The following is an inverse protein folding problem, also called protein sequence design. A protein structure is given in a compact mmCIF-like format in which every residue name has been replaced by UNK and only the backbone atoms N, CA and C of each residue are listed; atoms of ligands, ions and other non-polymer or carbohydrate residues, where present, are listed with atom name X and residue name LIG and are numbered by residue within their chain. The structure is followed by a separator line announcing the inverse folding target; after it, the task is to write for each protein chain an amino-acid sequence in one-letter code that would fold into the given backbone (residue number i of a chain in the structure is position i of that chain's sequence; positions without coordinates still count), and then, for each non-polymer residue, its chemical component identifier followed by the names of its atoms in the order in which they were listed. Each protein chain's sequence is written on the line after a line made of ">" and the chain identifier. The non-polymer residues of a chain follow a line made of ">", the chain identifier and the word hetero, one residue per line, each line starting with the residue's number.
data_IF_311517133133
#
_entry.id   IF_311517133133
#
_cell.length_a   1.000
_cell.length_b   1.000
_cell.length_c   1.000
_cell.angle_alpha   90.00
_cell.angle_beta   90.00
_cell.angle_gamma   90.00
#
_symmetry.space_group_name_H-M   'P 1'
#
loop_
_entity.id
_entity.type
_entity.pdbx_description
1 polymer ?
#
# COMPACT_ATOMS: atom_id res chain seq x y z
N UNK A 1 72.93 -4.10 -15.12
CA UNK A 1 71.69 -2.56 -14.83
C UNK A 1 70.56 -3.60 -15.92
N UNK A 2 69.81 -4.62 -15.31
CA UNK A 2 69.03 -4.90 -15.51
C UNK A 2 67.20 -4.76 -15.59
N UNK A 3 66.03 -4.03 -15.97
CA UNK A 3 65.12 -3.45 -15.16
C UNK A 3 64.21 -4.72 -14.56
N UNK A 4 63.90 -5.22 -14.21
CA UNK A 4 62.45 -6.11 -13.60
C UNK A 4 61.48 -4.95 -13.80
N UNK A 5 60.57 -5.54 -14.58
CA UNK A 5 59.11 -4.66 -15.12
C UNK A 5 58.76 -5.74 -14.01
N UNK A 6 57.38 -5.24 -12.74
CA UNK A 6 56.48 -5.75 -12.43
C UNK A 6 55.23 -5.68 -13.23
N UNK A 7 54.53 -6.21 -13.52
CA UNK A 7 53.16 -5.81 -14.01
C UNK A 7 52.04 -6.47 -13.27
N UNK A 8 51.48 -5.13 -12.69
CA UNK A 8 50.35 -5.52 -11.80
C UNK A 8 49.24 -6.24 -12.72
N UNK A 9 48.63 -7.35 -12.07
CA UNK A 9 47.58 -7.96 -12.30
C UNK A 9 46.00 -7.31 -11.81
N UNK A 10 45.32 -6.18 -12.00
CA UNK A 10 44.08 -6.19 -11.62
C UNK A 10 43.20 -7.00 -12.04
N UNK A 11 42.72 -8.20 -11.48
CA UNK A 11 42.15 -8.51 -11.17
C UNK A 11 40.62 -8.08 -11.04
N UNK A 12 39.80 -8.35 -12.26
CA UNK A 12 38.43 -7.58 -12.09
C UNK A 12 37.75 -8.59 -11.47
N UNK A 13 37.10 -8.39 -10.51
CA UNK A 13 36.12 -9.28 -9.91
C UNK A 13 34.28 -8.81 -10.54
N UNK A 14 34.28 -9.42 -11.53
CA UNK A 14 32.36 -9.27 -11.93
C UNK A 14 31.93 -9.60 -10.97
N UNK A 15 31.20 -8.55 -10.33
CA UNK A 15 30.01 -8.76 -9.13
C UNK A 15 28.61 -8.81 -10.18
N UNK A 16 28.46 -10.78 -10.38
CA UNK A 16 26.97 -10.74 -10.69
C UNK A 16 25.96 -10.62 -10.22
N UNK A 17 25.26 -9.54 -10.25
CA UNK A 17 24.19 -9.16 -9.18
C UNK A 17 22.99 -10.13 -10.39
N UNK A 18 22.54 -11.14 -9.55
CA UNK A 18 21.64 -11.72 -9.85
C UNK A 18 20.14 -11.10 -9.50
N UNK A 19 19.77 -10.57 -10.71
CA UNK A 19 18.26 -9.87 -10.31
C UNK A 19 17.75 -11.37 -10.37
N UNK A 20 17.18 -12.04 -9.23
CA UNK A 20 15.79 -12.84 -9.00
C UNK A 20 14.53 -11.71 -9.24
N UNK A 21 14.27 -12.16 -10.28
CA UNK A 21 12.75 -11.67 -10.38
C UNK A 21 12.04 -12.76 -9.87
N UNK A 22 11.22 -11.67 -8.85
CA UNK A 22 10.08 -12.76 -7.67
C UNK A 22 9.22 -12.30 -8.94
N UNK A 23 8.93 -13.52 -9.74
CA UNK A 23 7.31 -13.14 -10.37
C UNK A 23 6.48 -13.53 -9.20
N UNK A 24 5.51 -12.58 -9.13
CA UNK A 24 4.48 -12.98 -8.31
C UNK A 24 3.54 -13.50 -9.31
N UNK A 25 2.72 -14.52 -8.42
CA UNK A 25 2.07 -15.19 -9.41
C UNK A 25 0.75 -14.31 -9.74
N UNK A 26 -0.15 -14.28 -10.98
CA UNK A 26 -1.17 -13.75 -11.35
C UNK A 26 -2.54 -14.21 -10.48
N UNK A 27 -3.33 -14.00 -10.16
CA UNK A 27 -4.58 -14.15 -10.01
C UNK A 27 -5.10 -15.22 -11.24
N UNK A 28 -5.72 -16.68 -10.62
CA UNK A 28 -5.81 -17.78 -11.58
C UNK A 28 -7.19 -17.34 -12.16
N UNK A 29 -6.71 -17.74 -14.15
CA UNK A 29 -7.58 -17.27 -15.47
C UNK A 29 -8.90 -17.55 -14.73
N UNK A 30 -10.27 -17.13 -14.45
CA UNK A 30 -11.05 -17.24 -14.28
C UNK A 30 -11.47 -17.27 -13.17
N UNK A 31 -10.56 -17.06 -11.80
CA UNK A 31 -11.46 -17.08 -10.54
C UNK A 31 -12.07 -16.38 -10.06
N UNK A 32 -12.40 -15.05 -10.35
CA UNK A 32 -13.42 -13.96 -10.14
C UNK A 32 -14.60 -13.97 -11.07
N UNK A 33 -14.72 -14.54 -12.09
CA UNK A 33 -15.44 -14.58 -13.24
C UNK A 33 -16.88 -14.36 -12.79
N UNK A 34 -17.61 -15.41 -11.20
CA UNK A 34 -18.45 -15.28 -10.29
C UNK A 34 -18.83 -13.72 -9.79
N UNK A 35 -18.11 -13.14 -9.61
CA UNK A 35 -18.06 -12.16 -8.77
C UNK A 35 -19.19 -10.77 -9.64
N UNK A 36 -20.25 -10.57 -8.58
CA UNK A 36 -21.37 -9.81 -9.11
C UNK A 36 -21.07 -8.91 -8.55
N UNK A 37 -20.50 -7.16 -8.93
CA UNK A 37 -19.93 -6.16 -8.66
C UNK A 37 -21.06 -5.35 -8.63
N UNK A 38 -22.05 -5.47 -8.88
CA UNK A 38 -23.13 -4.68 -8.99
C UNK A 38 -24.17 -3.78 -8.37
N UNK A 39 -23.84 -3.72 -6.87
CA UNK A 39 -24.27 -3.33 -5.41
C UNK A 39 -23.33 -4.05 -4.34
N UNK A 40 -23.47 -3.98 -3.02
CA UNK A 40 -22.75 -4.26 -1.99
C UNK A 40 -23.31 -5.67 -1.70
N UNK A 41 -24.55 -5.91 -2.00
CA UNK A 41 -24.75 -7.05 -1.22
C UNK A 41 -24.38 -8.19 -2.18
N UNK A 42 -24.97 -7.81 -3.43
CA UNK A 42 -24.87 -8.85 -4.50
C UNK A 42 -23.06 -9.07 -4.24
N UNK A 43 -22.11 -8.23 -4.08
CA UNK A 43 -20.78 -8.26 -4.35
C UNK A 43 -20.27 -8.67 -2.96
N UNK A 44 -20.89 -8.99 -1.77
CA UNK A 44 -20.79 -9.67 -0.65
C UNK A 44 -20.75 -11.03 -0.82
N UNK A 45 -22.22 -11.11 -1.13
CA UNK A 45 -22.66 -12.62 -1.26
C UNK A 45 -21.86 -13.60 -2.57
N UNK A 46 -21.67 -12.77 -3.98
CA UNK A 46 -20.87 -13.36 -4.69
C UNK A 46 -19.52 -13.56 -4.01
N UNK A 47 -18.87 -13.08 -3.46
CA UNK A 47 -17.45 -12.95 -2.59
C UNK A 47 -17.31 -14.20 -1.51
N UNK A 48 -18.25 -13.85 -0.90
CA UNK A 48 -18.64 -15.26 -0.12
C UNK A 48 -18.39 -16.87 -0.42
N UNK A 49 -19.53 -16.84 -1.57
CA UNK A 49 -19.61 -18.45 -2.44
C UNK A 49 -18.16 -18.64 -3.22
N UNK A 50 -17.15 -17.55 -3.58
CA UNK A 50 -16.19 -17.69 -3.82
C UNK A 50 -15.19 -18.26 -3.32
N UNK A 51 -15.14 -17.83 -1.59
CA UNK A 51 -13.94 -17.84 -0.64
C UNK A 51 -14.35 -19.58 -0.10
N UNK A 52 -15.70 -19.22 0.26
CA UNK A 52 -16.26 -20.59 0.89
C UNK A 52 -15.09 -21.64 1.09
N UNK A 53 -15.56 -23.04 1.74
CA UNK A 53 -15.11 -23.97 1.61
C UNK A 53 -13.73 -23.99 1.95
N UNK A 54 -12.62 -23.69 2.22
CA UNK A 54 -11.45 -22.90 2.45
C UNK A 54 -10.73 -24.83 2.27
N UNK A 55 -9.92 -25.72 1.67
CA UNK A 55 -9.33 -26.85 2.27
C UNK A 55 -8.54 -26.65 3.52
N UNK A 56 -8.94 -27.34 4.47
CA UNK A 56 -8.10 -27.55 5.66
C UNK A 56 -7.05 -28.06 5.80
N UNK A 57 -6.18 -27.77 6.67
CA UNK A 57 -4.61 -28.26 7.09
C UNK A 57 -5.08 -28.58 8.23
N UNK A 58 -3.91 -29.54 9.24
CA UNK A 58 -4.05 -29.45 10.36
C UNK A 58 -3.03 -27.77 10.83
N UNK A 59 -3.33 -27.88 12.31
CA UNK A 59 -2.27 -26.63 13.20
C UNK A 59 -1.04 -27.63 12.81
N UNK A 60 -0.87 -28.68 13.35
CA UNK A 60 0.74 -29.26 13.56
C UNK A 60 0.15 -30.47 13.51
N UNK A 61 1.07 -31.05 12.28
CA UNK A 61 1.25 -32.89 11.94
C UNK A 61 2.82 -32.78 11.38
N UNK A 62 3.04 -33.75 10.87
CA UNK A 62 4.08 -34.84 10.03
C UNK A 62 3.92 -34.57 8.71
N UNK A 63 2.57 -34.48 7.86
CA UNK A 63 2.72 -34.16 7.09
C UNK A 63 2.35 -32.74 6.84
N UNK A 64 1.99 -32.15 5.52
CA UNK A 64 1.76 -30.21 5.15
C UNK A 64 1.03 -29.83 6.48
N UNK A 65 1.11 -28.95 7.29
CA UNK A 65 0.53 -28.15 7.91
C UNK A 65 0.78 -26.77 8.19
N UNK A 66 -0.23 -26.01 8.78
CA UNK A 66 -0.19 -24.61 8.87
C UNK A 66 1.05 -23.81 8.77
N UNK A 67 2.00 -24.69 9.17
CA UNK A 67 3.60 -23.85 9.38
C UNK A 67 3.56 -23.66 8.56
N UNK A 68 3.93 -25.06 7.29
CA UNK A 68 4.62 -25.22 6.24
C UNK A 68 4.22 -24.23 5.01
N UNK A 69 2.90 -23.65 5.01
CA UNK A 69 2.27 -23.27 4.42
C UNK A 69 2.81 -21.66 5.19
N UNK A 70 2.90 -21.21 6.10
CA UNK A 70 3.35 -20.10 6.59
C UNK A 70 4.59 -19.70 6.88
N UNK A 71 5.33 -20.43 6.44
CA UNK A 71 7.05 -20.13 6.56
C UNK A 71 7.06 -20.09 4.93
N UNK A 72 6.32 -20.67 4.13
CA UNK A 72 6.08 -20.07 2.22
C UNK A 72 5.55 -18.91 2.63
N UNK A 73 4.64 -18.42 3.22
CA UNK A 73 3.94 -17.10 3.04
C UNK A 73 4.46 -16.04 3.31
N UNK A 74 5.04 -15.99 5.04
CA UNK A 74 5.74 -15.07 5.41
C UNK A 74 7.28 -15.35 5.47
N UNK A 75 7.95 -16.00 4.29
CA UNK A 75 9.22 -15.81 3.74
C UNK A 75 10.06 -14.89 2.91
N UNK A 76 10.84 -14.83 4.10
CA UNK A 76 11.99 -13.09 3.72
C UNK A 76 12.35 -13.40 1.69
N UNK A 77 11.84 -12.14 1.11
CA UNK A 77 12.06 -12.40 -0.01
C UNK A 77 13.71 -12.23 -0.67
N UNK A 78 14.34 -12.37 0.35
CA UNK A 78 15.82 -11.47 0.30
C UNK A 78 16.48 -12.81 0.79
N UNK A 79 16.33 -13.89 1.88
CA UNK A 79 16.74 -15.25 2.06
C UNK A 79 15.49 -16.10 2.57
N UNK A 80 15.12 -17.14 1.36
CA UNK A 80 14.01 -18.34 1.50
C UNK A 80 14.40 -18.90 2.62
N UNK A 81 15.57 -19.49 3.44
CA UNK A 81 15.68 -19.95 4.46
C UNK A 81 15.18 -19.62 5.50
N UNK A 82 14.65 -18.19 5.77
CA UNK A 82 14.49 -16.88 7.07
C UNK A 82 12.71 -16.70 6.36
N UNK A 83 11.91 -16.65 7.86
CA UNK A 83 10.68 -16.04 7.64
C UNK A 83 10.48 -14.54 8.04
N UNK A 84 10.02 -13.15 7.75
CA UNK A 84 9.69 -12.16 8.17
C UNK A 84 8.43 -12.46 9.32
N UNK A 85 9.13 -11.74 10.78
CA UNK A 85 8.00 -11.91 11.70
C UNK A 85 6.87 -10.37 11.52
N UNK A 86 5.37 -10.56 11.64
CA UNK A 86 4.58 -9.62 10.94
C UNK A 86 4.95 -8.55 12.01
N UNK A 87 4.92 -8.58 13.59
CA UNK A 87 4.51 -7.24 14.25
C UNK A 87 6.09 -6.70 14.45
N UNK A 88 7.26 -7.10 14.44
CA UNK A 88 9.07 -6.88 14.66
C UNK A 88 9.27 -6.66 13.78
N UNK A 89 9.36 -7.35 12.02
CA UNK A 89 9.72 -7.14 11.01
C UNK A 89 11.40 -7.93 11.16
N UNK A 90 11.51 -8.41 12.07
CA UNK A 90 12.50 -9.05 12.25
C UNK A 90 12.49 -10.38 11.76
N UNK A 91 13.51 -10.64 10.72
CA UNK A 91 14.15 -12.39 10.21
C UNK A 91 14.29 -12.82 10.95
N UNK A 92 13.60 -14.52 10.90
CA UNK A 92 14.01 -16.04 11.88
C UNK A 92 14.06 -16.74 10.73
N UNK A 93 15.44 -17.51 11.07
CA UNK A 93 15.64 -18.86 10.34
C UNK A 93 14.21 -19.68 11.04
N UNK A 94 13.47 -20.31 9.41
CA UNK A 94 12.16 -21.42 9.60
C UNK A 94 12.88 -22.59 10.36
N UNK A 95 11.77 -23.17 11.56
CA UNK A 95 11.61 -23.77 12.30
C UNK A 95 10.54 -25.01 12.64
N UNK A 96 9.36 -24.65 12.01
CA UNK A 96 8.17 -25.17 12.12
C UNK A 96 7.91 -24.90 13.74
N UNK A 97 7.05 -25.60 13.87
CA UNK A 97 6.37 -25.47 15.38
C UNK A 97 7.41 -25.83 16.76
N UNK A 98 7.01 -24.71 17.69
CA UNK A 98 7.75 -25.20 18.68
C UNK A 98 8.77 -24.68 19.09
N UNK A 99 9.03 -23.79 18.00
CA UNK A 99 10.78 -23.26 18.50
C UNK A 99 10.30 -21.32 19.52
N UNK A 100 11.38 -20.92 20.19
CA UNK A 100 11.35 -20.05 20.88
C UNK A 100 11.02 -18.73 20.12
N UNK A 101 11.55 -18.65 19.05
CA UNK A 101 11.52 -17.76 18.03
C UNK A 101 10.10 -16.70 17.72
N UNK A 102 9.54 -17.53 17.22
CA UNK A 102 8.22 -16.88 16.85
C UNK A 102 7.22 -17.92 16.55
N UNK A 103 6.10 -17.42 17.01
CA UNK A 103 4.92 -18.59 16.74
C UNK A 103 3.55 -17.74 15.70
N UNK A 104 2.65 -18.83 15.64
CA UNK A 104 1.41 -18.25 14.77
C UNK A 104 0.35 -17.26 15.41
N UNK A 105 0.60 -15.80 15.10
CA UNK A 105 -0.49 -15.10 15.36
C UNK A 105 -2.23 -15.61 14.44
N UNK A 106 -3.06 -15.66 15.58
CA UNK A 106 -4.48 -15.78 14.82
C UNK A 106 -4.51 -13.97 14.76
N UNK A 107 -4.45 -13.21 13.62
CA UNK A 107 -4.98 -11.81 13.53
C UNK A 107 -6.61 -11.37 13.71
N UNK A 108 -7.65 -12.75 14.14
CA UNK A 108 -8.57 -12.87 14.56
C UNK A 108 -8.20 -13.90 15.89
N UNK A 109 -8.39 -13.19 17.21
CA UNK A 109 -8.01 -13.92 18.40
C UNK A 109 -8.96 -15.15 18.50
N UNK A 110 -8.38 -16.43 18.71
CA UNK A 110 -9.37 -17.65 18.60
C UNK A 110 -9.93 -17.34 19.52
N UNK A 111 -9.83 -16.83 20.84
CA UNK A 111 -10.52 -16.75 22.00
C UNK A 111 -11.78 -15.91 22.16
N UNK A 112 -12.20 -15.13 20.57
CA UNK A 112 -13.11 -14.48 20.90
C UNK A 112 -14.32 -15.50 19.38
N UNK A 113 -14.21 -16.89 19.55
CA UNK A 113 -15.30 -17.79 18.74
C UNK A 113 -15.00 -18.77 18.45
N UNK A 114 -13.75 -19.02 18.64
CA UNK A 114 -13.14 -20.55 17.88
C UNK A 114 -11.79 -20.48 18.98
N UNK A 115 -12.06 -20.96 20.11
CA UNK A 115 -10.88 -20.76 21.13
C UNK A 115 -9.78 -22.40 21.06
N UNK A 116 -10.65 -23.23 20.66
CA UNK A 116 -9.91 -25.04 20.23
C UNK A 116 -9.56 -25.29 19.37
N UNK A 117 -8.49 -26.00 18.78
CA UNK A 117 -7.58 -26.38 17.86
C UNK A 117 -8.61 -27.69 17.27
N UNK A 118 -9.79 -28.04 16.61
CA UNK A 118 -10.05 -29.47 16.83
C UNK A 118 -10.54 -29.76 15.23
N UNK A 119 -10.91 -30.67 14.52
CA UNK A 119 -10.78 -30.97 13.34
C UNK A 119 -12.08 -30.37 12.67
N UNK A 120 -13.01 -29.80 13.47
CA UNK A 120 -14.40 -28.94 13.26
C UNK A 120 -14.50 -27.65 13.09
N UNK A 121 -13.38 -26.98 13.40
CA UNK A 121 -12.60 -25.69 13.71
C UNK A 121 -12.04 -25.09 12.50
N UNK A 122 -12.69 -24.91 11.42
CA UNK A 122 -12.35 -24.45 9.84
C UNK A 122 -11.21 -23.02 10.53
N UNK A 123 -12.36 -21.80 11.03
CA UNK A 123 -11.10 -20.44 11.11
C UNK A 123 -10.07 -20.71 12.00
N UNK A 124 -9.87 -21.65 12.96
CA UNK A 124 -8.73 -22.08 13.83
C UNK A 124 -7.33 -22.43 12.72
N UNK A 125 -7.60 -22.65 11.65
CA UNK A 125 -6.37 -23.16 10.75
C UNK A 125 -6.40 -22.35 9.09
N UNK A 126 -7.18 -21.29 9.53
CA UNK A 126 -7.32 -21.01 8.03
C UNK A 126 -6.37 -19.80 7.32
N UNK A 127 -4.87 -19.96 6.87
CA UNK A 127 -4.03 -19.56 6.54
C UNK A 127 -3.84 -17.69 6.47
N UNK A 128 -5.21 -17.32 5.45
CA UNK A 128 -5.18 -16.12 5.63
C UNK A 128 -5.78 -14.96 6.52
N UNK A 129 -5.62 -15.10 7.78
CA UNK A 129 -5.49 -14.61 8.77
C UNK A 129 -4.50 -15.08 9.83
N UNK A 130 -3.87 -16.00 9.24
CA UNK A 130 -2.51 -16.60 10.33
C UNK A 130 -1.09 -16.17 9.99
N UNK A 131 -0.50 -15.19 10.81
CA UNK A 131 0.87 -15.01 10.02
C UNK A 131 1.57 -15.52 11.35
N UNK A 132 3.24 -15.79 11.00
CA UNK A 132 4.25 -16.02 12.18
C UNK A 132 4.54 -14.80 12.22
N UNK A 133 4.84 -14.51 13.79
CA UNK A 133 5.13 -13.04 14.87
C UNK A 133 6.09 -13.76 15.83
N UNK A 134 7.02 -13.12 16.16
CA UNK A 134 7.54 -12.47 17.45
C UNK A 134 7.21 -13.04 18.19
N UNK A 135 7.28 -14.39 19.29
CA UNK A 135 6.38 -14.67 20.27
C UNK A 135 6.39 -13.86 21.55
N UNK A 136 7.24 -13.19 21.89
CA UNK A 136 6.84 -12.16 22.64
C UNK A 136 6.08 -10.98 22.40
N UNK A 137 5.70 -10.46 21.10
CA UNK A 137 4.95 -9.39 20.46
C UNK A 137 3.96 -10.09 19.75
N UNK A 138 3.49 -11.17 19.62
CA UNK A 138 2.01 -12.13 19.96
C UNK A 138 1.78 -11.71 21.42
N UNK A 139 2.54 -12.21 22.15
CA UNK A 139 1.93 -12.61 23.76
C UNK A 139 1.76 -11.08 24.16
N UNK A 140 2.39 -9.82 23.67
CA UNK A 140 1.66 -8.45 23.79
C UNK A 140 0.84 -8.24 23.27
N UNK A 141 -0.29 -8.42 22.31
CA UNK A 141 -0.87 -8.20 21.15
C UNK A 141 -2.26 -9.32 22.16
N UNK A 142 -1.36 -9.88 22.57
CA UNK A 142 -2.89 -11.32 23.49
C UNK A 142 -4.00 -11.31 22.39
N UNK A 143 -5.09 -10.80 22.87
CA UNK A 143 -6.45 -11.01 22.28
C UNK A 143 -6.69 -9.58 22.23
N UNK A 144 -6.21 -8.36 21.83
CA UNK A 144 -6.79 -6.84 21.92
C UNK A 144 -7.38 -6.65 20.42
N UNK A 145 -8.31 -5.84 20.55
CA UNK A 145 -8.73 -5.58 19.23
C UNK A 145 -7.37 -4.50 18.88
N UNK A 146 -7.40 -4.53 17.31
CA UNK A 146 -6.96 -3.60 16.78
C UNK A 146 -7.68 -2.36 16.75
N UNK A 147 -6.96 -1.38 17.13
CA UNK A 147 -7.32 -0.16 17.51
C UNK A 147 -6.59 0.90 17.23
N UNK A 148 -6.24 2.13 17.02
CA UNK A 148 -5.60 3.18 16.95
C UNK A 148 -5.11 3.73 19.02
N UNK A 149 -3.73 3.88 19.10
CA UNK A 149 -3.21 4.12 20.45
C UNK A 149 -2.66 5.56 20.64
N UNK A 150 -3.62 6.17 21.09
CA UNK A 150 -3.59 7.68 21.06
C UNK A 150 -3.13 8.23 22.62
N UNK A 151 -2.90 6.74 23.54
CA UNK A 151 -2.66 7.45 24.91
C UNK A 151 -1.91 6.61 25.83
N UNK A 152 -1.10 6.79 26.38
CA UNK A 152 -0.95 5.77 27.39
C UNK A 152 -0.30 4.17 27.16
N UNK A 153 0.44 4.57 25.89
CA UNK A 153 0.82 3.37 24.95
C UNK A 153 2.20 2.72 25.82
N UNK A 154 2.60 1.58 25.50
CA UNK A 154 3.86 1.20 25.52
C UNK A 154 4.45 0.55 24.02
N UNK A 155 5.60 0.90 23.81
CA UNK A 155 5.96 0.99 21.92
C UNK A 155 6.49 -0.21 22.06
N UNK A 156 6.50 -0.88 21.18
CA UNK A 156 6.61 -1.92 20.69
C UNK A 156 7.41 -2.20 19.23
N UNK A 157 9.02 -1.69 19.49
CA UNK A 157 9.82 -1.58 18.21
C UNK A 157 9.62 -2.38 16.74
N UNK A 158 9.78 -2.16 15.58
CA UNK A 158 9.84 -2.55 14.57
C UNK A 158 11.55 -3.04 14.07
N UNK A 159 12.09 -3.92 13.57
CA UNK A 159 13.91 -3.94 13.13
C UNK A 159 13.78 -4.09 11.74
N UNK A 160 14.63 -2.83 11.47
CA UNK A 160 14.63 -2.21 9.94
C UNK A 160 15.23 -3.52 8.77
N UNK A 161 14.78 -4.33 8.53
CA UNK A 161 14.29 -5.03 7.31
C UNK A 161 13.67 -4.82 6.29
N UNK A 162 13.66 -5.31 4.93
CA UNK A 162 13.54 -5.23 3.56
C UNK A 162 12.99 -3.83 3.42
N UNK A 163 14.20 -2.76 3.37
CA UNK A 163 13.79 -1.45 3.97
C UNK A 163 12.28 -1.17 4.03
N UNK A 164 11.92 -1.78 5.17
CA UNK A 164 10.84 -1.27 6.18
C UNK A 164 11.07 -1.29 7.55
N UNK A 165 10.55 -0.36 8.48
CA UNK A 165 10.62 -0.79 9.69
C UNK A 165 12.25 -0.04 10.45
N UNK A 166 11.85 -0.45 11.74
CA UNK A 166 13.29 0.53 12.16
C UNK A 166 13.41 1.57 12.92
N UNK A 167 12.40 2.56 12.17
CA UNK A 167 11.96 4.10 12.46
C UNK A 167 11.64 4.21 13.71
N UNK A 168 11.58 5.27 14.43
CA UNK A 168 10.77 5.86 15.37
C UNK A 168 9.21 5.86 15.28
N UNK A 169 9.02 6.16 13.87
CA UNK A 169 7.77 6.16 13.43
C UNK A 169 6.61 4.90 12.92
N UNK A 170 7.40 3.72 12.90
CA UNK A 170 7.16 2.70 12.02
C UNK A 170 6.91 1.47 13.52
N UNK A 171 6.33 1.80 14.72
CA UNK A 171 6.42 0.90 15.74
C UNK A 171 5.06 0.30 15.58
N UNK A 172 4.87 -0.30 16.34
CA UNK A 172 3.77 -1.09 17.36
C UNK A 172 3.28 -0.32 19.20
N UNK A 173 1.98 0.06 18.90
CA UNK A 173 2.07 0.51 20.14
C UNK A 173 0.76 -0.44 20.88
N UNK A 174 0.48 -0.44 22.43
CA UNK A 174 -0.18 -1.30 22.81
C UNK A 174 -0.48 -0.61 24.13
N UNK A 175 -2.06 -0.94 24.81
CA UNK A 175 -2.21 -0.69 26.17
C UNK A 175 -3.18 -1.61 26.62
N UNK A 176 -3.86 -1.77 27.44
CA UNK A 176 -4.87 -2.38 27.98
C UNK A 176 -4.96 -4.06 28.10
N UNK A 177 -6.13 -4.78 28.44
CA UNK A 177 -6.09 -5.80 27.87
C UNK A 177 -7.09 -6.37 27.83
N UNK A 178 -7.80 -7.56 26.53
CA UNK A 178 -8.51 -7.77 26.26
C UNK A 178 -9.34 -6.93 25.53
N UNK A 179 -10.71 -7.22 25.56
CA UNK A 179 -11.29 -6.11 24.77
C UNK A 179 -11.90 -4.50 25.11
N UNK A 180 -10.99 -4.04 26.24
CA UNK A 180 -11.12 -3.10 25.93
C UNK A 180 -9.60 -2.13 25.82
N UNK A 181 -8.62 -3.23 25.81
CA UNK A 181 -7.40 -3.00 24.90
C UNK A 181 -7.09 -2.69 23.67
N UNK A 182 -6.21 -1.83 23.42
CA UNK A 182 -5.49 -1.80 21.97
C UNK A 182 -4.12 -2.64 21.78
N UNK A 183 -4.09 -2.93 20.36
CA UNK A 183 -2.89 -2.88 19.33
C UNK A 183 -2.89 -2.03 18.46
N UNK A 184 -2.43 -1.39 18.29
CA UNK A 184 -2.08 -0.03 17.14
C UNK A 184 -0.92 -0.96 16.10
N UNK A 185 -0.80 -1.94 14.97
CA UNK A 185 0.28 -2.53 14.44
C UNK A 185 0.69 -1.14 13.89
N UNK A 186 2.31 -1.63 13.56
CA UNK A 186 3.28 -0.62 12.83
C UNK A 186 2.30 0.04 11.26
N UNK A 187 2.22 0.73 10.53
CA UNK A 187 2.19 1.50 9.54
C UNK A 187 1.75 0.20 8.28
N UNK A 188 2.75 -0.22 7.66
CA UNK A 188 3.39 -1.07 6.60
C UNK A 188 2.65 -2.51 6.94
N UNK A 189 1.57 -2.96 8.53
CA UNK A 189 0.95 -4.09 8.63
C UNK A 189 -0.08 -3.34 9.04
N UNK A 190 -0.75 -2.40 8.87
CA UNK A 190 -1.97 -1.82 9.43
C UNK A 190 -3.29 -2.63 8.06
N UNK A 191 -2.99 -2.89 6.77
CA UNK A 191 -3.39 -3.02 5.78
C UNK A 191 -3.72 -4.54 5.93
N UNK A 192 -2.63 -5.42 6.53
CA UNK A 192 -2.37 -6.74 5.82
C UNK A 192 -3.42 -7.04 7.04
N UNK A 193 -3.52 -6.81 8.69
CA UNK A 193 -4.26 -7.20 9.72
C UNK A 193 -6.03 -7.00 9.16
N UNK A 194 -6.14 -5.47 8.74
CA UNK A 194 -7.14 -5.20 8.34
C UNK A 194 -8.05 -6.10 7.28
N UNK A 195 -7.43 -6.55 5.70
CA UNK A 195 -7.62 -7.44 5.34
C UNK A 195 -8.18 -8.41 5.17
N UNK A 196 -7.10 -9.30 6.26
CA UNK A 196 -7.06 -10.85 6.81
C UNK A 196 -8.85 -10.56 7.83
N UNK A 197 -9.01 -9.44 9.10
CA UNK A 197 -10.00 -10.01 9.69
C UNK A 197 -11.11 -9.52 9.02
N UNK A 198 -11.45 -8.69 7.45
CA UNK A 198 -12.25 -8.54 6.70
C UNK A 198 -12.67 -9.77 5.87
N UNK A 199 -11.77 -10.68 5.52
CA UNK A 199 -11.61 -11.96 4.76
C UNK A 199 -12.47 -12.48 5.26
N UNK A 200 -12.08 -13.03 7.16
CA UNK A 200 -12.68 -13.83 7.71
C UNK A 200 -14.41 -13.24 8.61
N UNK A 201 -14.72 -12.21 7.73
CA UNK A 201 -16.10 -11.57 8.03
C UNK A 201 -16.42 -12.01 6.81
N UNK A 202 -16.29 -12.00 5.94
CA UNK A 202 -16.99 -12.26 4.55
C UNK A 202 -17.20 -14.03 4.57
N UNK A 203 -15.75 -14.73 4.71
CA UNK A 203 -15.58 -15.96 4.94
C UNK A 203 -16.55 -17.03 5.52
N UNK A 204 -16.52 -16.70 6.92
CA UNK A 204 -17.50 -17.25 8.24
C UNK A 204 -18.60 -16.62 8.29
N UNK A 205 -19.75 -16.60 7.51
CA UNK A 205 -20.74 -16.00 7.66
C UNK A 205 -21.80 -16.75 8.28
N UNK A 206 -21.45 -18.08 9.03
CA UNK A 206 -22.79 -19.34 9.36
C UNK A 206 -22.80 -20.32 8.43
N UNK A 207 -23.56 -21.47 8.77
CA UNK A 207 -23.77 -22.00 8.12
C UNK A 207 -23.33 -23.11 8.11
N UNK A 208 -23.23 -24.27 7.05
CA UNK A 208 -22.18 -25.35 7.10
C UNK A 208 -21.26 -25.39 5.91
N UNK A 209 -20.60 -26.10 5.99
CA UNK A 209 -18.88 -26.61 5.19
C UNK A 209 -19.76 -27.48 4.24
N UNK A 210 -19.91 -27.14 2.59
CA UNK A 210 -20.47 -27.95 2.14
C UNK A 210 -19.87 -29.29 1.36
N UNK A 211 -19.01 -29.54 1.65
CA UNK A 211 -17.82 -30.62 1.32
C UNK A 211 -17.61 -31.63 2.53
N UNK A 212 -18.04 -31.12 4.22
CA UNK A 212 -17.73 -31.92 5.05
C UNK A 212 -19.51 -31.89 6.17
N UNK A 213 -19.77 -30.60 5.82
CA UNK A 213 -20.95 -30.75 6.83
C UNK A 213 -21.24 -30.61 7.86
N UNK A 214 -19.93 -29.47 8.34
CA UNK A 214 -19.75 -28.93 9.73
C UNK A 214 -20.43 -27.57 9.53
N UNK A 215 -20.97 -27.45 10.84
CA UNK A 215 -21.02 -25.85 11.28
C UNK A 215 -20.19 -24.90 10.98
N UNK A 216 -20.59 -23.83 10.55
CA UNK A 216 -19.41 -22.93 10.56
C UNK A 216 -19.58 -21.53 11.51
N UNK A 217 -18.99 -21.03 12.37
CA UNK A 217 -19.42 -19.53 12.75
C UNK A 217 -19.76 -18.34 11.65
N UNK A 218 -20.99 -17.49 12.51
CA UNK A 218 -20.58 -16.25 11.69
C UNK A 218 -19.92 -15.18 12.53
N UNK A 219 -18.72 -14.90 12.22
CA UNK A 219 -17.62 -13.95 12.08
C UNK A 219 -18.18 -12.42 12.20
N UNK A 220 -18.11 -11.56 12.69
CA UNK A 220 -18.45 -10.02 12.43
C UNK A 220 -17.64 -8.90 13.29
N UNK A 221 -17.43 -7.62 12.05
CA UNK A 221 -16.74 -7.01 12.67
C UNK A 221 -17.69 -6.02 13.07
N UNK A 222 -17.12 -5.25 14.44
CA UNK A 222 -18.08 -4.47 15.16
C UNK A 222 -17.17 -3.73 15.89
N UNK A 223 -17.20 -2.55 15.72
CA UNK A 223 -16.88 -1.05 16.65
C UNK A 223 -17.27 -1.16 18.04
N UNK A 224 -17.96 -2.29 18.10
CA UNK A 224 -19.02 -2.57 19.30
C UNK A 224 -18.26 -3.36 20.27
N UNK A 225 -16.97 -2.61 21.21
CA UNK A 225 -16.04 -3.23 22.55
C UNK A 225 -16.94 -4.28 22.90
N UNK A 226 -18.22 -4.43 23.73
CA UNK A 226 -18.92 -4.55 24.47
C UNK A 226 -19.49 -6.39 23.87
N UNK A 227 -20.05 -6.74 22.86
CA UNK A 227 -20.13 -7.19 21.90
C UNK A 227 -18.94 -8.52 21.62
N UNK A 228 -17.58 -7.83 21.17
CA UNK A 228 -15.90 -8.21 21.68
C UNK A 228 -16.22 -8.97 22.33
N UNK A 229 -16.21 -8.46 24.09
CA UNK A 229 -16.07 -8.77 25.11
C UNK A 229 -16.33 -9.97 25.18
N UNK A 230 -17.90 -10.68 24.62
CA UNK A 230 -19.13 -11.35 24.93
C UNK A 230 -18.96 -12.39 23.77
N UNK A 231 -17.91 -12.31 22.94
CA UNK A 231 -17.76 -13.26 21.96
C UNK A 231 -16.18 -14.16 23.06
N UNK A 232 -15.67 -13.81 23.98
CA UNK A 232 -14.71 -14.65 24.98
C UNK A 232 -15.23 -15.36 25.37
N UNK A 233 -15.84 -16.49 25.43
CA UNK A 233 -16.73 -17.19 26.01
C UNK A 233 -16.08 -18.81 26.87
N UNK A 234 -14.37 -18.98 26.03
CA UNK A 234 -14.02 -20.01 26.25
C UNK A 234 -14.43 -21.29 25.40
N UNK A 235 -15.56 -20.81 24.55
CA UNK A 235 -16.03 -22.20 24.31
C UNK A 235 -16.73 -21.75 22.57
N UNK A 236 -16.60 -22.52 21.42
CA UNK A 236 -17.06 -22.13 20.24
C UNK A 236 -18.31 -21.39 19.93
N UNK A 237 -18.60 -20.47 19.52
CA UNK A 237 -19.60 -19.89 19.13
C UNK A 237 -20.12 -19.94 17.18
N UNK A 238 -21.66 -20.06 18.01
CA UNK A 238 -22.32 -19.90 16.58
C UNK A 238 -22.19 -18.50 16.10
N UNK A 239 -22.34 -17.46 17.04
CA UNK A 239 -22.02 -16.31 16.02
C UNK A 239 -20.97 -15.04 17.18
N UNK A 240 -19.58 -14.96 16.58
CA UNK A 240 -18.43 -14.14 17.04
C UNK A 240 -18.32 -12.78 16.74
N UNK A 241 -17.50 -11.86 17.27
CA UNK A 241 -17.27 -10.27 17.29
C UNK A 241 -16.02 -10.03 17.58
N UNK A 242 -15.32 -9.46 16.62
CA UNK A 242 -14.29 -8.92 16.72
C UNK A 242 -13.81 -7.29 15.93
N UNK A 243 -12.84 -6.77 15.97
CA UNK A 243 -12.22 -5.93 15.12
C UNK A 243 -13.14 -4.53 15.23
N UNK A 244 -12.50 -3.15 15.66
CA UNK A 244 -13.18 -2.12 15.08
C UNK A 244 -13.29 -1.90 13.78
N UNK A 245 -14.02 -1.96 13.49
CA UNK A 245 -15.02 -1.84 11.77
C UNK A 245 -14.15 -0.90 11.02
N UNK A 246 -14.44 0.28 11.85
CA UNK A 246 -14.20 1.62 11.61
C UNK A 246 -12.57 1.97 10.79
N UNK A 247 -11.72 1.68 12.47
CA UNK A 247 -10.47 1.38 12.34
C UNK A 247 -9.83 0.34 11.14
N UNK A 248 -9.98 -0.87 11.31
CA UNK A 248 -9.55 -1.64 10.30
C UNK A 248 -9.97 -1.04 8.87
N UNK A 249 -11.43 -0.39 8.41
CA UNK A 249 -11.63 0.21 6.95
C UNK A 249 -10.54 1.19 6.94
N UNK A 250 -10.45 2.47 8.21
CA UNK A 250 -9.39 3.41 7.81
C UNK A 250 -8.01 2.91 7.40
N UNK A 251 -7.22 1.60 8.15
CA UNK A 251 -6.06 1.20 7.61
C UNK A 251 -6.02 0.50 6.89
N UNK A 252 -7.14 -0.35 6.33
CA UNK A 252 -7.10 -0.51 4.67
C UNK A 252 -6.97 0.17 3.91
N UNK A 253 -7.32 1.64 4.09
CA UNK A 253 -7.04 3.00 3.12
C UNK A 253 -5.78 3.56 3.42
N UNK A 254 -4.73 3.71 4.39
CA UNK A 254 -3.99 3.85 4.78
C UNK A 254 -2.52 3.17 4.62
N UNK A 255 -3.13 1.60 4.26
CA UNK A 255 -1.73 0.67 4.05
C UNK A 255 -2.44 0.02 2.91
N UNK A 256 -1.99 0.18 1.56
CA UNK A 256 -2.26 -0.32 0.49
C UNK A 256 -1.73 -1.41 0.06
N UNK A 257 -1.98 -2.53 -0.46
CA UNK A 257 -1.46 -3.77 -0.71
C UNK A 257 0.16 -4.12 -1.33
N UNK A 258 0.34 -4.67 -0.60
CA UNK A 258 1.95 -4.90 -1.33
C UNK A 258 2.40 -6.10 -2.27
N UNK A 259 3.81 -6.75 -1.81
CA UNK A 259 4.36 -7.71 -2.28
C UNK A 259 4.59 -8.77 -1.47
N UNK A 260 4.25 -8.10 -0.22
CA UNK A 260 4.16 -9.31 1.16
C UNK A 260 3.02 -9.66 1.12
N UNK A 261 1.92 -9.14 1.15
CA UNK A 261 0.36 -9.48 1.17
C UNK A 261 0.26 -10.59 -0.34
N UNK A 262 0.41 -9.92 -1.18
CA UNK A 262 0.53 -10.84 -2.73
C UNK A 262 0.61 -12.02 -2.53
N UNK A 263 2.14 -12.28 -1.81
CA UNK A 263 2.83 -13.69 -1.47
C UNK A 263 2.16 -14.31 -0.70
N UNK A 264 1.74 -13.84 0.34
CA UNK A 264 1.05 -14.23 1.34
C UNK A 264 -0.01 -15.41 0.94
N UNK A 265 -1.38 -13.92 0.42
CA UNK A 265 -2.34 -14.54 -0.48
C UNK A 265 -1.99 -15.44 -1.60
N UNK A 266 -0.88 -15.92 -2.18
CA UNK A 266 -0.24 -16.71 -3.11
C UNK A 266 -0.23 -18.07 -2.78
N UNK A 267 1.24 -17.92 -1.20
CA UNK A 267 1.25 -19.23 -0.53
C UNK A 267 -0.24 -20.17 -0.02
N UNK A 268 -1.00 -19.08 0.45
CA UNK A 268 -2.31 -19.75 1.10
C UNK A 268 -2.86 -20.42 0.06
N UNK A 269 -3.29 -19.65 -1.12
CA UNK A 269 -4.25 -20.01 -2.40
C UNK A 269 -3.55 -21.41 -2.71
N UNK A 270 -2.52 -21.24 -2.97
CA UNK A 270 -1.61 -22.68 -3.70
C UNK A 270 -2.51 -24.03 -2.55
N UNK A 271 -2.08 -23.35 -1.28
CA UNK A 271 -2.61 -24.98 -0.32
C UNK A 271 -3.78 -24.86 -0.04
N UNK A 272 -4.77 -23.85 0.06
CA UNK A 272 -6.51 -24.05 1.26
C UNK A 272 -7.33 -23.86 -0.16
N UNK A 273 -6.83 -23.48 -1.84
CA UNK A 273 -7.41 -23.38 -2.67
C UNK A 273 -8.58 -22.05 -2.83
N UNK A 274 -8.91 -21.33 -2.03
CA UNK A 274 -9.00 -19.99 -1.55
C UNK A 274 -8.33 -19.19 -1.58
N UNK A 275 -8.63 -17.40 -2.34
CA UNK A 275 -7.92 -16.41 -1.82
C UNK A 275 -8.60 -15.05 -1.10
N UNK A 276 -7.37 -14.47 -0.83
CA UNK A 276 -8.22 -13.33 0.24
C UNK A 276 -8.90 -11.83 -0.83
N UNK A 277 -9.50 -12.23 -1.28
CA UNK A 277 -10.43 -11.00 -2.70
C UNK A 277 -9.84 -9.66 -1.92
N UNK A 278 -9.93 -9.25 -0.66
CA UNK A 278 -9.57 -7.70 -0.45
C UNK A 278 -8.14 -7.31 -0.81
N UNK A 279 -7.26 -8.72 -0.87
CA UNK A 279 -5.93 -8.45 -1.53
C UNK A 279 -5.62 -8.53 -3.08
N UNK A 280 -6.39 -9.33 -3.44
CA UNK A 280 -6.48 -9.16 -4.84
C UNK A 280 -7.02 -7.99 -5.45
N UNK A 281 -8.58 -7.92 -5.18
CA UNK A 281 -9.38 -5.97 -5.44
C UNK A 281 -9.68 -5.56 -3.76
N UNK A 282 -8.42 -5.07 -3.78
CA UNK A 282 -8.44 -3.88 -2.17
C UNK A 282 -9.82 -2.80 -2.40
N UNK A 283 -10.28 -2.85 -3.75
CA UNK A 283 -11.76 -2.03 -3.87
C UNK A 283 -12.57 -2.38 -3.35
N UNK A 284 -12.92 -3.89 -3.18
CA UNK A 284 -14.15 -4.37 -2.63
C UNK A 284 -14.15 -4.28 -1.01
N UNK A 285 -13.74 -3.90 -0.14
CA UNK A 285 -13.63 -3.54 0.91
C UNK A 285 -14.28 -2.11 1.44
N UNK A 286 -14.37 -1.30 0.24
CA UNK A 286 -15.19 -0.13 0.43
C UNK A 286 -16.65 -0.19 0.16
N UNK A 287 -16.80 -0.85 -1.18
CA UNK A 287 -18.34 -1.58 -1.46
C UNK A 287 -18.72 -2.77 -0.47
N UNK A 288 -18.09 -3.09 0.20
CA UNK A 288 -18.73 -4.58 0.84
C UNK A 288 -18.97 -3.60 2.23
N UNK A 289 -17.90 -2.86 2.85
CA UNK A 289 -18.10 -2.75 4.60
C UNK A 289 -18.70 -1.17 4.58
N UNK A 290 -18.46 -0.45 4.04
CA UNK A 290 -18.74 1.43 3.50
C UNK A 290 -20.57 1.27 2.61
N UNK A 291 -20.93 0.45 1.51
CA UNK A 291 -22.17 0.24 0.94
C UNK A 291 -21.74 1.37 -0.06
N UNK A 292 -20.42 1.67 -0.79
CA UNK A 292 -20.42 1.97 -1.61
C UNK A 292 -19.25 1.91 -3.15
N UNK A 293 -19.83 0.77 -4.27
CA UNK A 293 -19.67 0.37 -4.72
C UNK A 293 -19.35 0.82 -6.11
N UNK A 294 -18.84 2.57 -5.98
CA UNK A 294 -18.87 3.24 -7.46
C UNK A 294 -17.58 2.82 -8.21
N UNK A 295 -16.83 1.93 -7.92
CA UNK A 295 -15.43 1.44 -8.84
C UNK A 295 -14.49 2.19 -7.95
N UNK A 296 -14.64 3.31 -7.15
CA UNK A 296 -13.47 3.68 -6.33
C UNK A 296 -13.27 2.90 -5.34
N UNK A 297 -11.75 2.65 -5.28
CA UNK A 297 -11.09 2.65 -4.80
C UNK A 297 -11.21 3.44 -3.16
N UNK A 298 -11.33 3.08 -2.24
CA UNK A 298 -11.01 4.35 -1.24
C UNK A 298 -10.77 5.81 -1.93
N UNK A 299 -11.24 6.63 -1.47
CA UNK A 299 -10.29 7.89 -1.48
C UNK A 299 -9.07 7.88 -0.75
N UNK A 300 -8.02 6.98 -1.01
CA UNK A 300 -6.47 7.05 -1.32
C UNK A 300 -6.61 8.96 -1.64
N UNK A 301 -6.73 9.65 -1.18
CA UNK A 301 -6.05 11.38 -1.40
C UNK A 301 -5.89 11.24 -2.66
N UNK A 302 -6.67 11.78 -3.94
CA UNK A 302 -5.73 11.42 -4.91
C UNK A 302 -4.38 12.70 -4.90
N UNK A 303 -3.62 12.26 -4.66
CA UNK A 303 -2.20 13.15 -4.31
C UNK A 303 -1.34 13.04 -5.67
N UNK A 304 -2.00 14.12 -6.20
CA UNK A 304 -1.31 14.23 -7.81
C UNK A 304 -0.79 15.93 -7.53
N UNK A 305 0.53 15.86 -8.06
CA UNK A 305 1.15 17.32 -8.15
C UNK A 305 1.92 17.30 -9.10
N UNK A 306 2.20 18.78 -9.67
CA UNK A 306 3.46 19.02 -10.94
C UNK A 306 4.76 18.63 -10.20
N UNK A 307 5.64 17.91 -10.88
CA UNK A 307 6.75 17.13 -10.29
C UNK A 307 8.13 17.81 -10.35
N UNK A 308 8.04 18.05 -11.41
CA UNK A 308 9.25 18.85 -12.93
C UNK A 308 8.88 19.30 -14.10
N UNK A 309 9.36 20.42 -14.23
CA UNK A 309 8.96 21.15 -15.54
C UNK A 309 10.28 22.07 -16.34
N UNK A 310 9.61 21.88 -17.50
CA UNK A 310 11.06 22.63 -18.35
C UNK A 310 9.92 23.57 -19.41
N UNK A 311 10.68 24.88 -19.68
CA UNK A 311 9.37 26.01 -19.84
C UNK A 311 11.11 27.13 -20.68
N UNK A 312 12.08 27.27 -20.41
CA UNK A 312 13.06 27.99 -21.17
C UNK A 312 14.46 27.29 -21.20
N UNK A 313 15.19 27.27 -22.20
CA UNK A 313 16.38 27.08 -22.12
C UNK A 313 16.79 27.98 -23.55
N UNK A 314 18.48 27.28 -23.10
CA UNK A 314 19.47 28.14 -24.23
C UNK A 314 19.10 27.96 -25.91
N UNK A 315 18.96 29.09 -26.14
CA UNK A 315 18.67 28.99 -27.90
C UNK A 315 16.57 28.82 -28.24
N UNK A 316 16.13 28.13 -28.61
CA UNK A 316 14.79 28.01 -29.16
C UNK A 316 14.42 26.82 -28.02
N UNK A 317 13.55 27.44 -27.29
CA UNK A 317 13.14 26.74 -26.07
C UNK A 317 12.58 24.75 -27.19
N UNK A 318 13.25 24.26 -26.54
CA UNK A 318 13.29 22.50 -26.88
C UNK A 318 12.90 22.08 -25.79
N UNK A 319 12.13 20.71 -25.86
CA UNK A 319 12.05 19.76 -25.19
C UNK A 319 11.32 20.12 -24.04
N UNK A 320 10.30 21.12 -23.93
CA UNK A 320 9.50 21.64 -23.32
C UNK A 320 8.29 20.61 -23.06
N UNK A 321 8.14 20.74 -21.12
CA UNK A 321 7.44 19.27 -20.42
C UNK A 321 7.37 20.00 -19.49
N UNK A 322 5.76 19.39 -18.44
CA UNK A 322 5.53 18.95 -17.30
C UNK A 322 5.68 17.70 -16.94
N UNK A 323 6.14 17.10 -15.72
CA UNK A 323 5.98 16.14 -15.30
C UNK A 323 4.40 16.23 -13.93
N UNK A 324 3.84 15.13 -13.90
CA UNK A 324 3.39 14.69 -12.72
C UNK A 324 3.60 13.69 -11.95
N UNK A 325 3.87 13.89 -10.71
CA UNK A 325 4.34 12.67 -9.33
C UNK A 325 2.48 12.83 -8.88
N UNK A 326 2.63 11.20 -8.59
CA UNK A 326 1.53 10.95 -7.46
C UNK A 326 1.90 9.70 -7.13
N UNK A 327 0.01 9.44 -7.05
CA UNK A 327 -0.29 7.95 -6.28
C UNK A 327 -0.25 6.89 -8.15
N UNK A 328 0.99 5.93 -7.53
CA UNK A 328 0.51 4.86 -8.27
C UNK A 328 -0.16 4.26 -9.11
N UNK A 329 -0.67 3.92 -10.11
CA UNK A 329 -1.63 3.01 -11.10
C UNK A 329 -2.72 3.83 -11.04
N UNK A 330 -2.50 5.51 -10.54
CA UNK A 330 -3.88 6.32 -11.21
C UNK A 330 -3.49 6.34 -12.67
N UNK A 331 -4.84 6.53 -13.53
CA UNK A 331 -4.83 6.51 -14.38
C UNK A 331 -5.61 8.32 -15.06
N UNK A 332 -4.47 9.23 -15.60
CA UNK A 332 -4.92 10.46 -15.74
C UNK A 332 -6.04 10.53 -16.89
N UNK A 333 -6.23 9.96 -17.85
CA UNK A 333 -7.61 10.08 -18.53
C UNK A 333 -8.73 11.03 -17.91
N UNK A 334 -8.88 12.24 -18.88
CA UNK A 334 -9.86 13.31 -18.24
C UNK A 334 -9.16 14.07 -17.66
N UNK A 335 -7.92 14.03 -17.07
CA UNK A 335 -6.66 15.25 -16.21
C UNK A 335 -6.46 16.16 -17.41
N UNK A 336 -6.20 17.36 -16.86
CA UNK A 336 -5.82 18.06 -17.44
C UNK A 336 -4.59 19.40 -17.43
N UNK A 337 -3.59 20.00 -17.94
CA UNK A 337 -2.72 21.04 -17.68
C UNK A 337 -3.34 22.28 -18.13
N UNK A 338 -3.31 23.29 -18.08
CA UNK A 338 -3.77 24.40 -18.56
C UNK A 338 -3.07 25.65 -18.22
N UNK A 339 -2.22 26.09 -19.32
CA UNK A 339 -1.30 27.21 -19.14
C UNK A 339 -1.70 28.41 -19.44
N UNK A 340 -1.26 29.78 -18.38
CA UNK A 340 -2.05 30.66 -18.45
C UNK A 340 -0.86 31.89 -18.53
N UNK A 341 -1.24 33.17 -19.20
CA UNK A 341 -0.28 34.24 -19.43
C UNK A 341 -0.43 34.89 -18.54
N UNK A 342 0.83 35.68 -17.84
CA UNK A 342 0.69 36.48 -17.14
C UNK A 342 0.74 37.71 -16.96
N UNK A 343 0.41 38.79 -18.34
CA UNK A 343 0.10 40.03 -18.79
C UNK A 343 -1.34 40.06 -18.86
N UNK A 344 -2.17 38.95 -19.16
CA UNK A 344 -3.35 39.26 -19.13
C UNK A 344 -4.40 37.95 -18.24
N UNK A 345 -3.54 37.09 -17.63
CA UNK A 345 -4.22 35.98 -16.52
C UNK A 345 -4.92 34.85 -17.64
N UNK A 346 -4.88 34.91 -19.00
CA UNK A 346 -5.50 34.13 -19.96
C UNK A 346 -5.17 32.77 -20.19
N UNK A 347 -5.81 31.81 -19.91
CA UNK A 347 -5.71 30.13 -20.71
C UNK A 347 -5.41 30.29 -21.70
N UNK A 348 -3.90 29.67 -22.39
CA UNK A 348 -3.64 30.01 -23.95
C UNK A 348 -3.38 28.45 -24.49
N UNK A 349 -3.52 27.67 -23.57
CA UNK A 349 -2.78 26.14 -23.77
C UNK A 349 -3.84 25.02 -22.40
N UNK A 350 -4.50 24.17 -23.25
CA UNK A 350 -4.53 22.91 -22.45
C UNK A 350 -4.18 21.62 -22.77
N UNK A 351 -3.34 20.88 -21.98
CA UNK A 351 -2.66 19.69 -22.36
C UNK A 351 -3.39 18.45 -21.77
N UNK A 352 -4.65 17.93 -22.29
CA UNK A 352 -5.51 16.77 -21.99
C UNK A 352 -4.24 15.56 -21.22
N UNK A 353 -4.48 15.07 -20.80
CA UNK A 353 -3.44 14.23 -19.60
C UNK A 353 -3.89 13.12 -19.97
N UNK A 354 -3.37 11.83 -20.20
CA UNK A 354 -4.17 10.05 -20.54
C UNK A 354 -2.47 9.66 -20.15
N UNK A 355 -2.86 8.36 -19.91
CA UNK A 355 -2.64 6.90 -19.33
C UNK A 355 -1.90 6.71 -17.63
N UNK A 356 -1.28 5.87 -17.40
CA UNK A 356 -0.88 5.67 -16.31
C UNK A 356 0.12 6.49 -14.88
N UNK A 357 0.28 6.55 -13.81
CA UNK A 357 1.64 7.13 -13.32
C UNK A 357 2.15 5.67 -12.83
N UNK A 358 3.33 5.23 -13.27
CA UNK A 358 3.56 3.90 -13.40
C UNK A 358 4.20 3.70 -11.50
N UNK A 359 4.31 3.10 -10.76
CA UNK A 359 4.54 2.88 -9.59
C UNK A 359 6.60 2.58 -10.21
N UNK A 360 7.22 3.79 -9.23
CA UNK A 360 8.69 3.52 -9.03
C UNK A 360 8.96 3.76 -7.49
N UNK A 361 8.33 3.96 -6.96
CA UNK A 361 8.80 3.85 -5.15
C UNK A 361 7.50 4.05 -4.01
N UNK A 362 7.20 2.62 -3.20
CA UNK A 362 5.93 3.02 -2.54
C UNK A 362 5.13 3.54 -2.32
N UNK A 363 4.06 3.19 -4.06
CA UNK A 363 2.74 2.95 -4.57
C UNK A 363 2.69 4.82 -4.83
N UNK A 364 4.00 5.12 -5.40
CA UNK A 364 3.81 6.62 -6.22
C UNK A 364 5.02 6.83 -7.35
N UNK A 365 4.66 7.69 -7.91
CA UNK A 365 5.79 7.75 -9.37
C UNK A 365 5.18 8.64 -10.20
N UNK A 366 5.61 8.60 -11.26
CA UNK A 366 6.00 10.12 -12.21
C UNK A 366 5.25 9.78 -13.53
N UNK A 367 4.86 10.94 -13.90
CA UNK A 367 4.51 10.90 -15.58
C UNK A 367 4.28 12.45 -16.27
N UNK A 368 5.36 12.42 -17.39
CA UNK A 368 6.16 13.27 -18.31
C UNK A 368 4.73 13.25 -19.34
N UNK A 369 4.59 14.61 -19.51
CA UNK A 369 4.14 15.18 -21.00
C UNK A 369 5.29 16.21 -21.78
N UNK A 370 5.34 16.13 -22.95
CA UNK A 370 5.87 17.07 -24.12
C UNK A 370 4.74 17.85 -24.15
N UNK A 371 5.13 19.55 -23.92
CA UNK A 371 4.45 20.35 -24.34
C UNK A 371 5.10 21.84 -24.98
N UNK A 372 4.82 21.89 -25.99
CA UNK A 372 5.62 22.86 -26.65
C UNK A 372 5.17 24.17 -27.01
N UNK A 373 5.71 25.04 -26.99
CA UNK A 373 4.81 26.57 -26.64
C UNK A 373 4.31 26.52 -25.23
N UNK A 374 5.35 26.66 -24.55
CA UNK A 374 5.55 27.27 -22.74
C UNK A 374 5.88 28.84 -23.19
N UNK A 375 4.91 29.88 -22.33
CA UNK A 375 5.84 31.05 -22.27
C UNK A 375 6.49 31.16 -21.04
N UNK A 376 7.40 32.19 -21.60
CA UNK A 376 8.78 32.57 -20.36
C UNK A 376 8.79 33.47 -19.83
N UNK A 377 7.53 34.40 -19.66
CA UNK A 377 7.36 35.90 -19.67
C UNK A 377 6.95 35.91 -17.76
N UNK A 378 7.34 36.90 -16.84
CA UNK A 378 7.20 37.32 -15.98
C UNK A 378 5.58 37.60 -15.03
N UNK A 379 4.72 37.46 -14.69
CA UNK A 379 5.02 35.85 -14.43
C UNK A 379 3.72 34.76 -15.20
N UNK A 380 3.87 33.91 -15.59
CA UNK A 380 3.25 32.59 -16.39
C UNK A 380 3.07 31.71 -15.62
N UNK A 381 1.76 30.91 -15.96
CA UNK A 381 1.84 29.92 -14.91
C UNK A 381 0.84 28.40 -15.22
N UNK A 382 0.43 27.44 -14.48
CA UNK A 382 0.22 26.29 -15.01
C UNK A 382 -0.66 25.65 -13.76
N UNK A 383 -1.56 25.47 -14.37
CA UNK A 383 -3.00 24.59 -13.77
C UNK A 383 -2.59 23.33 -13.78
N UNK A 384 -3.14 22.46 -12.62
CA UNK A 384 -3.38 20.85 -12.82
C UNK A 384 -4.82 20.67 -12.38
N UNK A 385 -5.56 20.18 -13.18
CA UNK A 385 -7.04 20.01 -13.03
C UNK A 385 -7.13 17.94 -13.42
N UNK A 386 -8.16 18.11 -12.18
CA UNK A 386 -8.48 16.61 -12.37
C UNK A 386 -9.66 16.62 -13.42
N UNK A 387 -9.76 15.01 -13.61
CA UNK A 387 -11.19 14.55 -14.45
C UNK A 387 -12.29 15.49 -13.78
N UNK A 388 -12.84 15.89 -12.94
CA UNK A 388 -14.28 16.43 -12.53
C UNK A 388 -13.95 17.63 -12.58
N UNK A 389 -12.94 18.42 -13.06
CA UNK A 389 -12.41 19.89 -13.37
C UNK A 389 -12.26 20.77 -11.73
N UNK A 390 -11.21 20.26 -11.21
CA UNK A 390 -11.15 20.63 -9.53
C UNK A 390 -9.83 20.92 -9.84
N UNK A 391 -9.09 22.23 -9.67
CA UNK A 391 -8.16 22.73 -10.13
C UNK A 391 -7.30 22.39 -8.45
N UNK A 392 -6.62 21.52 -9.05
CA UNK A 392 -5.94 20.63 -7.56
C UNK A 392 -4.22 21.41 -6.88
N UNK A 393 -3.85 22.28 -7.93
CA UNK A 393 -2.72 23.24 -8.13
C UNK A 393 -2.51 24.06 -9.16
N UNK A 394 -2.26 25.38 -8.92
CA UNK A 394 -1.97 26.48 -9.45
C UNK A 394 -0.81 26.74 -9.47
N UNK A 395 0.39 26.97 -10.08
CA UNK A 395 1.96 27.16 -10.28
C UNK A 395 2.17 28.48 -10.85
N UNK A 396 2.98 28.76 -10.56
CA UNK A 396 3.22 30.40 -11.86
C UNK A 396 5.25 30.22 -11.43
N UNK A 397 5.86 30.70 -12.16
CA UNK A 397 7.12 31.13 -11.78
C UNK A 397 7.41 32.38 -12.21
N UNK A 398 8.40 33.08 -11.85
CA UNK A 398 9.21 34.41 -12.16
C UNK A 398 7.84 35.08 -11.33
N UNK A 399 7.25 34.94 -10.65
CA UNK A 399 5.88 35.78 -9.69
C UNK A 399 4.92 35.27 -9.87
N UNK A 400 3.49 35.86 -9.48
CA UNK A 400 2.15 35.58 -9.22
C UNK A 400 1.38 36.00 -10.12
N UNK A 401 0.24 35.20 -10.58
CA UNK A 401 -0.39 35.71 -12.09
C UNK A 401 -1.98 35.63 -10.97
N UNK A 402 -2.97 36.26 -11.83
CA UNK A 402 -4.37 35.93 -11.21
C UNK A 402 -5.18 35.33 -12.35
N UNK A 403 -5.74 34.50 -12.75
CA UNK A 403 -6.44 33.78 -13.95
C UNK A 403 -7.61 34.70 -14.00
N UNK A 404 -8.11 35.05 -15.40
CA UNK A 404 -8.93 35.96 -15.59
C UNK A 404 -10.10 35.21 -16.51
N UNK A 405 -9.96 33.53 -16.89
CA UNK A 405 -10.64 32.67 -17.60
C UNK A 405 -10.40 31.40 -16.49
N UNK A 406 -10.61 30.73 -17.73
CA UNK A 406 -10.61 29.31 -17.75
C UNK A 406 -10.86 28.70 -15.97
N UNK A 407 -10.42 27.04 -16.20
CA UNK A 407 -10.64 26.61 -14.68
C UNK A 407 -9.89 27.21 -13.62
N UNK A 408 -9.25 27.70 -13.73
CA UNK A 408 -8.24 28.68 -12.66
C UNK A 408 -9.06 30.10 -12.68
N UNK A 409 -10.29 30.05 -12.99
CA UNK A 409 -10.57 32.08 -13.31
C UNK A 409 -11.19 32.54 -11.81
N UNK A 410 -10.28 33.40 -11.76
CA UNK A 410 -10.24 33.81 -9.84
C UNK A 410 -9.36 33.56 -9.09
N UNK A 411 -8.96 32.48 -9.02
CA UNK A 411 -7.40 32.08 -8.62
C UNK A 411 -6.40 32.62 -8.84
N UNK A 412 -5.29 33.00 -7.73
CA UNK A 412 -4.07 33.27 -7.82
C UNK A 412 -3.29 32.22 -7.79
N UNK A 413 -2.47 32.12 -8.64
CA UNK A 413 -1.00 31.28 -8.58
C UNK A 413 -0.26 31.18 -7.24
N UNK A 414 0.83 29.99 -6.86
CA UNK A 414 2.06 30.09 -6.58
C UNK A 414 3.58 30.52 -7.15
N UNK A 415 3.83 31.15 -6.61
CA UNK A 415 5.21 31.04 -7.21
C UNK A 415 6.31 30.19 -6.90
N UNK A 416 7.03 29.36 -7.77
CA UNK A 416 7.57 27.92 -7.02
C UNK A 416 8.66 28.92 -6.96
N UNK A 417 9.37 29.84 -6.99
CA UNK A 417 10.69 30.54 -6.48
C UNK A 417 11.52 30.55 -6.88
N UNK A 418 11.88 29.64 -8.33
CA UNK A 418 12.67 29.02 -9.48
C UNK A 418 12.87 29.40 -10.13
N UNK A 419 13.53 29.83 -11.45
CA UNK A 419 13.11 30.58 -12.74
C UNK A 419 14.10 29.77 -13.76
N UNK A 420 13.80 29.08 -14.82
CA UNK A 420 14.74 28.50 -15.88
C UNK A 420 15.10 30.58 -16.24
N UNK A 421 16.47 30.38 -17.28
CA UNK A 421 16.89 31.59 -18.11
C UNK A 421 17.23 31.16 -19.55
N UNK A 422 17.12 32.04 -20.54
CA UNK A 422 18.10 31.57 -21.67
C UNK A 422 19.57 31.38 -21.51
N UNK A 423 20.24 31.09 -20.62
CA UNK A 423 20.97 30.53 -20.34
C UNK A 423 20.97 28.77 -19.32
N UNK A 424 20.05 28.75 -19.08
CA UNK A 424 19.53 26.82 -19.17
C UNK A 424 19.87 25.64 -19.82
N UNK A 425 20.79 24.98 -19.22
CA UNK A 425 21.31 23.86 -20.50
C UNK A 425 20.08 22.93 -20.87
N UNK A 426 19.79 22.79 -22.07
CA UNK A 426 19.13 21.82 -22.70
C UNK A 426 19.33 20.16 -21.94
N UNK A 427 17.84 20.02 -21.68
CA UNK A 427 18.31 18.67 -21.04
C UNK A 427 18.24 19.18 -19.41
N UNK A 428 18.19 20.48 -18.71
CA UNK A 428 17.81 20.43 -17.89
C UNK A 428 16.24 20.80 -17.17
N UNK A 429 16.07 21.04 -16.22
CA UNK A 429 14.44 21.28 -15.60
C UNK A 429 14.75 21.83 -14.41
N UNK A 430 13.30 22.47 -13.98
CA UNK A 430 13.10 22.38 -12.53
C UNK A 430 12.77 21.29 -11.69
N UNK A 431 12.95 20.95 -10.70
CA UNK A 431 12.53 19.78 -10.35
C UNK A 431 12.13 19.92 -8.69
N UNK A 432 11.41 19.21 -8.07
CA UNK A 432 10.95 19.05 -7.08
C UNK A 432 12.03 17.75 -6.41
N UNK A 433 12.55 18.36 -4.74
CA UNK A 433 13.59 17.61 -4.43
C UNK A 433 12.69 17.52 -2.90
N UNK A 434 13.21 16.56 -1.74
CA UNK A 434 12.74 16.02 -0.78
C UNK A 434 12.22 14.75 -0.33
N UNK A 435 11.36 14.41 0.86
CA UNK A 435 11.33 13.35 0.78
C UNK A 435 9.82 13.48 1.68
N UNK A 436 9.08 13.09 1.24
CA UNK A 436 7.40 12.93 1.70
C UNK A 436 6.42 12.37 0.85
N UNK A 437 4.98 12.55 0.76
CA UNK A 437 4.14 11.76 0.40
C UNK A 437 3.14 13.15 -0.55
N UNK A 438 3.19 14.38 -0.06
CA UNK A 438 2.32 15.56 -0.37
C UNK A 438 3.32 16.77 -1.07
N UNK A 439 2.68 17.17 -2.00
CA UNK A 439 3.26 18.74 -2.58
C UNK A 439 4.14 19.80 -1.42
N UNK A 440 3.47 19.39 -0.39
CA UNK A 440 4.27 20.69 0.71
C UNK A 440 5.63 19.72 1.35
N UNK A 441 5.86 18.44 1.34
CA UNK A 441 7.12 17.70 1.53
C UNK A 441 8.01 18.27 0.56
N UNK A 442 8.05 18.65 -0.16
CA UNK A 442 9.17 19.21 -1.14
C UNK A 442 8.96 20.13 -1.77
N UNK A 443 10.00 20.84 -1.96
CA UNK A 443 10.99 22.44 -2.66
C UNK A 443 11.51 22.21 -4.03
N UNK A 444 11.40 23.35 -4.33
CA UNK A 444 11.66 23.39 -6.25
C UNK A 444 12.70 23.83 -5.38
N UNK A 445 13.80 23.23 -6.83
CA UNK A 445 15.18 23.54 -7.13
C UNK A 445 15.62 24.17 -8.73
N UNK A 446 16.31 24.89 -8.37
CA UNK A 446 17.35 25.52 -9.70
C UNK A 446 17.20 24.37 -10.70
N UNK A 447 17.42 24.81 -11.47
CA UNK A 447 17.71 23.67 -12.96
C UNK A 447 18.91 23.14 -13.00
N UNK A 448 18.46 21.49 -12.79
CA UNK A 448 19.86 20.29 -12.93
C UNK A 448 19.35 19.67 -14.12
N UNK A 449 20.20 18.60 -14.20
CA UNK A 449 19.88 17.68 -15.52
C UNK A 449 18.15 17.15 -15.21
N UNK A 450 17.52 16.49 -16.22
CA UNK A 450 16.03 16.70 -16.55
C UNK A 450 16.08 15.10 -15.80
N UNK A 451 15.13 14.26 -14.85
CA UNK A 451 14.94 13.55 -14.36
C UNK A 451 13.22 12.67 -15.13
N UNK A 452 12.72 12.91 -16.67
CA UNK A 452 11.85 12.71 -17.06
C UNK A 452 11.90 11.46 -17.06
N UNK A 453 10.01 10.90 -16.65
CA UNK A 453 9.87 9.37 -16.14
C UNK A 453 10.48 9.17 -15.35
N UNK A 454 11.21 9.80 -14.27
CA UNK A 454 11.85 8.59 -13.47
C UNK A 454 12.09 9.77 -12.03
N UNK A 455 12.47 9.19 -10.96
CA UNK A 455 12.09 10.17 -9.70
C UNK A 455 13.12 11.37 -9.69
N UNK A 456 12.64 12.65 -9.19
CA UNK A 456 13.58 13.94 -8.86
C UNK A 456 15.46 13.62 -8.45
N UNK A 457 15.79 14.19 -8.63
CA UNK A 457 17.31 14.18 -7.98
C UNK A 457 17.08 14.66 -6.50
N UNK A 458 17.11 13.41 -5.80
CA UNK A 458 17.03 13.84 -4.22
C UNK A 458 15.51 13.56 -3.20
N UNK A 459 15.14 13.85 -4.51
CA UNK A 459 13.30 13.05 -4.35
C UNK A 459 13.20 11.66 -4.31
N UNK A 460 12.13 11.57 -2.96
CA UNK A 460 11.69 10.02 -2.66
C UNK A 460 10.69 10.20 -2.23
N UNK A 461 9.66 9.12 -1.96
CA UNK A 461 8.18 8.81 -1.60
C UNK A 461 8.72 8.16 -0.61
N UNK A 462 8.60 9.01 0.80
CA UNK A 462 8.37 8.23 2.08
C UNK A 462 7.36 9.21 2.97
N UNK A 463 6.79 8.04 3.93
CA UNK A 463 5.98 9.02 4.78
C UNK A 463 6.71 9.42 6.08
#
# INVERSE_FOLDING_TARGET
>A
MQKIHHALWVGLVTSSIVTTNVTLAAIPTGYYDLVNTSNAVSLHDSLHKIIDDHQRFPYTSSATDTWDILERADENPHDSSQIIGLYKNESYPKAGGGNLNYNREHTWPKSYGFPNDGANNYPYTDTHHLFLANSGYNSSRSNKPYAECDSGCSEKVTTANNSRGGSSTESNWTTGSGATGSWETWSERKGDSARALMYLAVRYEGGTHAGTGVSEPNLILTDNRALIANSNTGENLAVAYMGLKSTLIQWHKDDPVDDFERRHNEAVYANQGNRNPFIDHPEYVICVFENNCSGSSAPSTVNVWINELHYDNKSSDKNEFVEVAGTANLNLTGWKLVAYNGNNGNAYKITSLSGVINNQQRGFGTKSFYISGLQNGAADGIALVDNAGKVLQFISYEGTLTATNGDSSGLTSTDIGVTETSSTSLGHSLQLSGSGQNYSDFTWQSAAPSTVGALNNNQSFYP
#
